data_IF_129940173932
#
_entry.id   IF_129940173932
#
_cell.length_a   1.000
_cell.length_b   1.000
_cell.length_c   1.000
_cell.angle_alpha   90.00
_cell.angle_beta   90.00
_cell.angle_gamma   90.00
#
_symmetry.space_group_name_H-M   'P 1'
#
loop_
_entity.id
_entity.type
_entity.pdbx_description
1 polymer ?
#
# COMPACT_ATOMS: atom_id res chain seq x y z
N UNK A 1 36.71 -50.58 26.03
CA UNK A 1 35.65 -51.71 26.23
C UNK A 1 34.55 -51.29 27.21
N UNK A 2 33.29 -51.50 27.40
CA UNK A 2 31.83 -51.79 27.75
C UNK A 2 31.06 -50.01 27.73
N UNK A 3 30.79 -49.44 27.01
CA UNK A 3 29.40 -49.70 27.09
C UNK A 3 28.42 -49.53 28.38
N UNK A 4 27.42 -48.75 27.80
CA UNK A 4 26.01 -48.30 27.75
C UNK A 4 25.85 -49.28 29.39
N UNK A 5 25.01 -47.85 30.15
CA UNK A 5 23.21 -48.09 30.16
C UNK A 5 22.31 -46.76 29.83
N UNK A 6 21.68 -47.49 28.86
CA UNK A 6 20.38 -46.54 28.49
C UNK A 6 19.32 -46.67 29.32
N UNK A 7 18.18 -46.03 29.05
CA UNK A 7 16.93 -45.51 29.33
C UNK A 7 16.53 -45.28 31.19
N UNK A 8 15.45 -44.37 31.35
CA UNK A 8 14.07 -43.58 30.82
C UNK A 8 14.41 -42.33 31.12
N UNK A 9 13.88 -41.56 30.57
CA UNK A 9 12.76 -40.60 30.46
C UNK A 9 12.41 -39.92 29.69
N UNK A 10 12.15 -40.12 28.49
CA UNK A 10 11.35 -39.13 28.07
C UNK A 10 10.66 -37.80 28.01
N UNK A 11 11.09 -36.83 27.42
CA UNK A 11 10.10 -35.67 27.49
C UNK A 11 10.29 -33.74 27.48
N UNK A 12 11.35 -33.77 26.94
CA UNK A 12 11.60 -32.16 26.57
C UNK A 12 12.76 -32.11 25.45
N UNK A 13 13.32 -32.58 24.52
CA UNK A 13 14.26 -32.73 23.68
C UNK A 13 13.45 -32.32 22.22
N UNK A 14 12.43 -31.59 22.11
CA UNK A 14 12.23 -30.62 21.36
C UNK A 14 11.82 -29.59 20.96
N UNK A 15 12.32 -28.88 21.67
CA UNK A 15 11.83 -27.17 21.00
C UNK A 15 13.13 -26.30 22.22
N UNK A 16 14.26 -26.74 21.39
CA UNK A 16 15.36 -25.59 21.90
C UNK A 16 16.39 -25.58 20.60
N UNK A 17 16.10 -26.10 19.02
CA UNK A 17 16.89 -26.09 18.04
C UNK A 17 16.61 -25.32 16.72
N UNK A 18 15.74 -23.99 16.70
CA UNK A 18 14.87 -22.86 16.04
C UNK A 18 15.46 -21.73 16.40
N UNK A 19 15.96 -21.36 17.23
CA UNK A 19 16.54 -20.13 17.82
C UNK A 19 17.99 -19.70 17.45
N UNK A 20 18.45 -19.80 16.41
CA UNK A 20 19.74 -19.54 15.32
C UNK A 20 19.97 -18.07 15.96
N UNK A 21 19.98 -17.30 16.80
CA UNK A 21 20.98 -16.06 16.43
C UNK A 21 22.00 -16.28 15.79
N UNK A 22 22.05 -15.75 14.38
CA UNK A 22 23.21 -16.00 13.64
C UNK A 22 23.94 -14.76 14.25
N UNK A 23 25.54 -15.48 14.74
CA UNK A 23 26.80 -14.41 14.77
C UNK A 23 26.20 -13.18 14.11
N UNK A 24 26.87 -11.61 14.50
CA UNK A 24 27.15 -10.57 14.53
C UNK A 24 27.90 -10.62 13.12
N UNK A 25 26.98 -10.75 11.80
CA UNK A 25 28.03 -10.46 10.63
C UNK A 25 29.01 -8.99 11.08
N UNK A 26 30.28 -9.55 10.69
CA UNK A 26 31.38 -8.30 11.20
C UNK A 26 30.66 -7.43 9.94
N UNK A 27 31.26 -6.03 9.75
CA UNK A 27 31.13 -5.16 8.64
C UNK A 27 31.89 -5.65 7.90
N UNK A 28 33.09 -6.34 7.91
CA UNK A 28 33.94 -6.61 6.59
C UNK A 28 33.39 -7.65 5.88
N UNK A 29 32.36 -8.67 6.33
CA UNK A 29 31.36 -9.68 5.79
C UNK A 29 30.49 -9.48 5.01
N UNK A 30 29.84 -8.07 5.25
CA UNK A 30 28.80 -8.00 4.96
C UNK A 30 29.13 -7.27 3.62
N UNK A 31 30.18 -5.69 3.66
CA UNK A 31 30.90 -5.46 2.43
C UNK A 31 31.90 -6.04 1.56
N UNK A 32 31.85 -7.86 1.54
CA UNK A 32 32.40 -8.61 1.14
C UNK A 32 31.32 -9.43 0.58
N UNK A 33 29.94 -9.31 1.30
CA UNK A 33 28.69 -10.48 0.54
C UNK A 33 28.86 -10.16 -1.05
N UNK A 34 28.80 -11.83 -1.34
CA UNK A 34 28.15 -11.72 -2.34
C UNK A 34 26.61 -12.25 -2.56
N UNK A 35 26.33 -12.16 -3.97
CA UNK A 35 24.44 -12.45 -3.78
C UNK A 35 24.12 -13.77 -3.52
N UNK A 36 23.26 -13.93 -2.88
CA UNK A 36 22.40 -15.77 -3.24
C UNK A 36 22.57 -15.71 -4.60
N UNK A 37 22.16 -17.76 -4.88
CA UNK A 37 22.16 -17.87 -5.95
C UNK A 37 20.93 -17.92 -6.82
N UNK A 38 20.56 -16.76 -7.80
CA UNK A 38 19.28 -16.16 -8.19
C UNK A 38 19.03 -15.18 -8.15
N UNK A 39 19.54 -14.27 -6.20
CA UNK A 39 19.57 -13.45 -5.92
C UNK A 39 20.37 -12.17 -6.48
N UNK A 40 19.79 -10.93 -6.20
CA UNK A 40 20.64 -9.98 -6.38
C UNK A 40 20.69 -9.32 -4.80
N UNK A 41 22.11 -8.85 -4.67
CA UNK A 41 22.51 -7.82 -3.61
C UNK A 41 22.56 -6.37 -4.35
N UNK A 42 21.82 -5.73 -3.30
CA UNK A 42 22.03 -4.12 -3.40
C UNK A 42 22.68 -3.43 -2.20
N UNK A 43 23.68 -3.10 -2.09
CA UNK A 43 23.89 -1.98 -1.52
C UNK A 43 24.24 -0.34 -1.50
N UNK A 44 23.56 0.04 -0.75
CA UNK A 44 23.48 1.58 -0.55
C UNK A 44 24.06 1.90 0.43
N UNK A 45 25.21 2.99 -0.08
CA UNK A 45 25.63 3.24 1.18
C UNK A 45 25.73 4.95 0.90
N UNK A 46 25.95 5.83 2.25
CA UNK A 46 26.25 7.26 1.93
C UNK A 46 27.73 7.69 1.94
N UNK A 47 28.15 8.75 1.12
CA UNK A 47 29.35 9.32 1.17
C UNK A 47 29.54 10.94 0.53
N UNK A 48 29.32 11.90 1.63
CA UNK A 48 29.07 13.49 0.84
C UNK A 48 30.38 13.93 0.54
N UNK A 49 30.18 14.75 -0.34
CA UNK A 49 31.30 15.70 -0.32
C UNK A 49 32.06 16.41 0.26
N UNK A 50 30.41 16.96 1.33
CA UNK A 50 30.42 17.86 2.06
C UNK A 50 30.01 17.02 2.97
N UNK A 51 30.28 17.05 4.61
CA UNK A 51 29.75 16.49 5.77
C UNK A 51 28.27 17.03 6.28
N UNK A 52 27.18 16.49 5.87
CA UNK A 52 25.63 17.00 6.02
C UNK A 52 25.03 16.45 7.58
N UNK A 53 25.25 16.93 8.83
CA UNK A 53 24.32 16.25 9.27
C UNK A 53 22.79 16.28 9.63
N UNK A 54 22.63 15.30 8.98
CA UNK A 54 21.31 14.53 8.46
C UNK A 54 21.10 12.82 8.59
N UNK A 55 19.95 12.40 8.59
CA UNK A 55 19.67 10.91 8.15
C UNK A 55 18.70 10.58 6.97
N UNK A 56 19.52 9.87 6.02
CA UNK A 56 18.50 9.46 5.30
C UNK A 56 17.99 8.23 4.87
N UNK A 57 16.69 7.94 4.99
CA UNK A 57 15.91 7.02 4.65
C UNK A 57 15.78 6.58 3.48
N UNK A 58 16.40 5.28 3.57
CA UNK A 58 16.30 4.58 2.33
C UNK A 58 15.44 3.18 2.42
N UNK A 59 14.53 2.92 1.46
CA UNK A 59 13.71 1.69 0.53
C UNK A 59 13.93 0.78 -0.23
N UNK A 60 14.41 -0.20 -0.21
CA UNK A 60 13.94 -1.01 -1.21
C UNK A 60 12.92 -1.77 -1.79
N UNK A 61 11.96 -1.51 -2.78
CA UNK A 61 11.02 -1.94 -3.23
C UNK A 61 9.62 -1.90 -2.17
N UNK A 62 9.84 -0.92 -1.61
CA UNK A 62 9.27 -0.35 -0.26
C UNK A 62 9.34 -0.96 1.18
N UNK A 63 10.04 -1.76 1.13
CA UNK A 63 10.58 -1.83 2.22
C UNK A 63 12.02 -0.92 2.57
N UNK A 64 11.77 -0.76 4.36
CA UNK A 64 12.54 0.57 4.54
C UNK A 64 13.82 -0.50 5.18
N UNK A 65 15.24 -0.22 4.78
CA UNK A 65 15.96 -1.36 5.26
C UNK A 65 16.95 -0.15 5.96
N UNK A 66 17.08 1.12 6.38
CA UNK A 66 17.43 1.82 7.26
C UNK A 66 17.63 2.92 6.93
N UNK A 67 18.29 3.57 7.90
CA UNK A 67 18.39 5.35 7.93
C UNK A 67 19.87 5.95 7.81
N UNK A 68 20.62 6.40 7.02
CA UNK A 68 21.68 6.10 6.06
C UNK A 68 22.23 7.93 6.72
N UNK A 69 23.31 7.66 7.99
CA UNK A 69 24.42 8.97 7.98
C UNK A 69 25.00 8.71 7.26
N UNK A 70 25.91 10.11 7.02
CA UNK A 70 27.36 9.86 6.35
C UNK A 70 28.21 9.19 6.79
N UNK A 71 28.94 8.44 5.78
CA UNK A 71 29.86 7.25 5.90
C UNK A 71 29.20 5.76 6.59
N UNK A 72 28.01 5.40 6.05
CA UNK A 72 27.12 4.62 6.58
C UNK A 72 26.55 3.90 5.43
N UNK A 73 26.28 2.66 5.50
CA UNK A 73 25.52 1.48 4.36
C UNK A 73 24.57 0.63 4.48
N UNK A 74 24.07 0.52 3.85
CA UNK A 74 22.70 -0.73 4.43
C UNK A 74 22.79 -2.07 2.87
N UNK A 75 22.40 -3.01 2.93
CA UNK A 75 22.11 -4.16 2.30
C UNK A 75 21.10 -4.53 1.62
N UNK A 76 20.45 -4.63 0.91
CA UNK A 76 19.50 -5.38 0.63
C UNK A 76 19.31 -6.67 -0.58
N UNK A 77 18.89 -7.86 -0.49
CA UNK A 77 18.12 -8.95 -1.23
C UNK A 77 17.38 -8.90 -1.33
N UNK A 78 17.65 -8.77 -3.60
CA UNK A 78 16.03 -8.60 -4.07
C UNK A 78 16.15 -9.38 -4.90
N UNK A 79 15.01 -9.77 -5.48
CA UNK A 79 14.54 -11.06 -7.05
C UNK A 79 15.44 -10.25 -8.32
N UNK A 80 16.07 -10.53 -9.05
CA UNK A 80 16.16 -9.96 -10.77
C UNK A 80 15.19 -9.82 -11.08
N UNK A 81 15.01 -8.07 -11.80
CA UNK A 81 14.31 -7.53 -12.57
C UNK A 81 14.29 -6.04 -11.92
N UNK A 82 13.50 -5.16 -12.44
CA UNK A 82 12.83 -3.87 -11.95
C UNK A 82 13.04 -3.83 -10.11
N UNK A 83 13.63 -3.07 -9.90
CA UNK A 83 14.46 -2.89 -8.58
C UNK A 83 13.96 -1.70 -8.04
N UNK A 84 13.72 -1.32 -7.07
CA UNK A 84 13.00 0.47 -6.96
C UNK A 84 13.88 1.03 -5.68
N UNK A 85 14.39 1.76 -5.79
CA UNK A 85 15.50 2.90 -4.37
C UNK A 85 14.61 3.80 -3.95
N UNK A 86 13.88 4.38 -2.86
CA UNK A 86 13.56 5.63 -2.58
C UNK A 86 14.76 5.84 -1.69
N UNK A 87 14.95 7.06 -1.88
CA UNK A 87 15.94 8.05 -0.90
C UNK A 87 15.60 8.88 -0.56
N UNK A 88 15.81 8.89 1.21
CA UNK A 88 15.27 10.61 1.61
C UNK A 88 13.73 10.55 1.63
N UNK A 89 13.51 11.63 2.38
CA UNK A 89 12.02 11.89 2.67
C UNK A 89 11.29 12.34 1.44
N UNK A 90 11.96 12.71 0.58
CA UNK A 90 10.78 13.13 -0.55
C UNK A 90 10.50 12.01 -1.28
N UNK A 91 9.24 12.06 -1.50
CA UNK A 91 8.48 10.90 -2.61
C UNK A 91 8.69 11.12 -3.78
N UNK A 92 9.52 11.83 -4.60
CA UNK A 92 9.75 12.36 -5.79
C UNK A 92 10.66 11.53 -6.80
N UNK A 93 11.61 11.07 -6.12
CA UNK A 93 12.78 10.75 -6.47
C UNK A 93 13.34 8.76 -5.94
N UNK A 94 12.42 8.33 -7.21
CA UNK A 94 12.94 6.82 -7.03
C UNK A 94 13.81 6.47 -8.21
N UNK A 95 15.18 6.00 -7.66
CA UNK A 95 16.05 5.50 -8.24
C UNK A 95 15.76 4.06 -8.98
N UNK A 96 15.68 3.35 -10.15
CA UNK A 96 15.24 2.62 -10.72
C UNK A 96 16.28 1.67 -11.54
N UNK A 97 16.59 0.60 -10.44
CA UNK A 97 17.64 -0.45 -11.12
C UNK A 97 16.92 -1.81 -12.06
N UNK A 98 17.66 -1.84 -13.29
CA UNK A 98 17.27 -3.18 -13.80
C UNK A 98 18.59 -4.44 -13.43
N UNK A 99 17.97 -5.63 -12.31
CA UNK A 99 18.87 -6.03 -11.38
C UNK A 99 19.04 -7.37 -12.08
N UNK A 100 19.74 -7.46 -12.48
CA UNK A 100 19.96 -9.04 -13.15
C UNK A 100 20.67 -9.92 -12.08
N UNK A 101 20.31 -11.20 -12.17
CA UNK A 101 20.60 -12.73 -11.41
C UNK A 101 21.86 -12.68 -11.14
N UNK A 102 22.57 -13.09 -9.80
CA UNK A 102 23.66 -13.39 -9.17
C UNK A 102 24.35 -12.13 -9.59
N UNK A 103 23.85 -10.73 -9.26
CA UNK A 103 25.07 -9.72 -9.34
C UNK A 103 24.76 -9.01 -8.22
N UNK A 104 25.89 -7.92 -8.11
CA UNK A 104 25.66 -7.19 -6.69
C UNK A 104 25.78 -5.74 -7.99
N UNK A 105 24.94 -4.50 -7.27
CA UNK A 105 24.73 -3.33 -7.53
C UNK A 105 24.79 -2.28 -6.57
N UNK A 106 26.15 -0.82 -6.58
CA UNK A 106 26.82 -0.65 -5.55
C UNK A 106 26.10 1.25 -5.85
N UNK A 107 25.18 1.46 -4.77
CA UNK A 107 24.47 2.62 -5.26
C UNK A 107 24.69 3.55 -3.80
N UNK A 108 25.73 5.06 -4.25
CA UNK A 108 25.90 5.93 -3.81
C UNK A 108 24.92 6.84 -3.44
N UNK A 109 24.89 7.25 -2.22
CA UNK A 109 24.07 8.68 -2.05
C UNK A 109 24.97 10.04 -1.74
N UNK A 110 24.66 11.15 -2.23
CA UNK A 110 25.23 12.26 -1.36
C UNK A 110 24.35 13.27 -0.87
N UNK A 111 24.37 13.63 0.46
CA UNK A 111 23.44 14.70 0.74
C UNK A 111 24.32 16.10 0.70
N UNK A 112 23.26 17.01 -0.23
CA UNK A 112 23.93 18.05 -1.07
C UNK A 112 23.35 19.19 -0.10
N UNK A 113 22.06 19.11 0.52
CA UNK A 113 21.75 20.31 1.52
C UNK A 113 21.28 19.66 3.03
N UNK A 114 21.11 20.59 4.14
CA UNK A 114 20.60 20.70 5.31
C UNK A 114 19.29 20.95 5.46
N UNK A 115 19.09 21.66 4.57
CA UNK A 115 17.31 22.03 4.12
C UNK A 115 16.67 20.86 4.27
N UNK A 116 15.48 20.87 5.14
CA UNK A 116 14.50 20.14 5.16
C UNK A 116 13.37 20.09 3.90
N UNK A 117 12.69 19.32 3.05
CA UNK A 117 13.76 17.65 2.88
C UNK A 117 15.01 17.61 2.70
N UNK A 118 15.93 17.14 3.20
CA UNK A 118 17.34 16.60 2.93
C UNK A 118 17.21 16.50 1.55
N UNK A 119 18.21 17.40 0.52
CA UNK A 119 18.30 17.29 -0.77
C UNK A 119 19.63 15.90 -1.25
N UNK A 120 19.39 14.79 -1.90
CA UNK A 120 20.14 13.69 -2.08
C UNK A 120 20.47 13.64 -3.31
N UNK A 121 21.54 13.29 -3.97
CA UNK A 121 21.98 12.80 -5.03
C UNK A 121 22.36 11.30 -4.79
N UNK A 122 21.42 11.03 -6.31
CA UNK A 122 21.97 9.08 -6.01
C UNK A 122 22.35 8.60 -7.43
N UNK A 123 23.44 8.02 -7.38
CA UNK A 123 24.08 7.13 -8.66
C UNK A 123 24.64 6.07 -8.66
N UNK A 124 24.45 4.94 -9.21
CA UNK A 124 24.94 3.84 -9.59
C UNK A 124 26.10 3.84 -9.68
N UNK A 125 27.18 3.48 -9.41
CA UNK A 125 28.86 3.28 -9.13
C UNK A 125 28.99 1.65 -9.43
N UNK A 126 30.14 1.59 -10.39
CA UNK A 126 30.94 0.62 -10.51
C UNK A 126 31.24 -0.70 -9.21
N UNK A 127 31.39 -1.77 -9.13
CA UNK A 127 31.72 -2.55 -8.34
C UNK A 127 32.91 -2.38 -7.42
N UNK A 128 33.96 -2.15 -8.29
CA UNK A 128 35.36 -1.62 -7.71
C UNK A 128 35.64 -0.26 -6.94
N UNK A 129 34.76 0.82 -7.03
CA UNK A 129 34.40 2.24 -6.41
C UNK A 129 33.11 1.72 -5.56
N UNK A 130 32.38 1.28 -5.61
CA UNK A 130 31.30 0.77 -4.64
C UNK A 130 32.02 -0.18 -3.01
N UNK A 131 33.03 -1.49 -4.04
CA UNK A 131 33.44 -2.06 -2.50
C UNK A 131 34.59 -1.50 -1.98
N UNK A 132 35.16 -0.20 -2.61
CA UNK A 132 36.23 0.88 -2.32
C UNK A 132 35.26 1.47 -0.74
N UNK A 133 34.51 2.22 -0.90
CA UNK A 133 33.45 2.71 -0.31
C UNK A 133 32.81 2.23 0.40
N UNK A 134 32.46 0.99 0.12
CA UNK A 134 32.14 -0.16 1.24
C UNK A 134 33.06 0.03 2.43
N UNK A 135 34.01 -0.51 2.24
CA UNK A 135 35.22 -0.75 3.18
C UNK A 135 35.52 0.11 4.14
N UNK A 136 35.16 1.71 3.55
CA UNK A 136 35.45 2.89 4.91
C UNK A 136 33.93 3.12 4.95
N UNK A 137 33.15 2.68 4.94
CA UNK A 137 31.74 2.56 5.38
C UNK A 137 31.61 1.54 6.46
N UNK A 138 30.56 2.32 7.45
CA UNK A 138 29.69 1.32 8.50
C UNK A 138 28.89 0.58 8.66
N UNK A 139 28.44 -0.75 8.44
CA UNK A 139 26.99 -1.29 7.89
C UNK A 139 25.63 -0.94 9.26
N UNK A 140 25.01 -0.08 8.44
CA UNK A 140 23.99 -0.74 9.73
C UNK A 140 23.38 -1.90 10.19
N UNK A 141 23.30 -1.49 11.67
CA UNK A 141 23.17 -2.89 12.44
C UNK A 141 21.52 -3.55 12.67
N UNK A 142 21.35 -4.59 12.01
CA UNK A 142 20.09 -5.09 11.76
C UNK A 142 19.01 -4.43 12.78
N UNK A 143 17.59 -3.52 12.14
CA UNK A 143 16.70 -3.57 13.03
C UNK A 143 16.11 -4.84 13.38
N UNK A 144 15.12 -4.94 14.65
CA UNK A 144 14.93 -5.85 14.91
C UNK A 144 14.24 -6.42 14.08
N UNK A 145 13.87 -7.80 13.53
CA UNK A 145 12.96 -8.17 12.48
C UNK A 145 11.56 -7.88 13.32
N UNK A 146 10.24 -7.35 12.46
CA UNK A 146 9.13 -7.82 12.99
C UNK A 146 8.61 -9.50 12.85
N UNK A 147 8.13 -9.52 14.17
CA UNK A 147 7.68 -11.11 14.34
C UNK A 147 6.68 -11.66 13.30
N UNK A 148 7.53 -12.87 12.97
CA UNK A 148 7.01 -13.48 11.25
C UNK A 148 5.05 -13.46 11.43
N UNK A 149 5.12 -13.04 9.83
CA UNK A 149 4.21 -14.08 9.21
C UNK A 149 4.55 -15.11 8.70
N UNK A 150 4.09 -16.41 9.23
CA UNK A 150 4.61 -17.67 8.89
C UNK A 150 4.66 -17.86 7.03
N UNK A 151 4.96 -18.79 6.77
CA UNK A 151 5.09 -18.90 5.06
C UNK A 151 4.02 -19.73 4.83
N UNK A 152 3.56 -19.15 4.01
CA UNK A 152 2.41 -19.88 2.95
C UNK A 152 2.87 -20.61 2.03
N UNK A 153 2.34 -22.13 2.51
CA UNK A 153 2.70 -23.36 1.31
C UNK A 153 2.52 -23.01 -0.16
N UNK A 154 3.41 -23.27 -0.97
CA UNK A 154 3.35 -22.64 -2.18
C UNK A 154 2.08 -24.21 -2.94
N UNK A 155 1.09 -23.63 -3.58
CA UNK A 155 0.68 -25.04 -4.38
C UNK A 155 1.74 -25.72 -5.19
N UNK A 156 1.30 -27.08 -5.11
CA UNK A 156 2.34 -27.81 -6.08
C UNK A 156 2.26 -27.44 -7.76
N UNK A 157 3.80 -27.53 -8.05
CA UNK A 157 3.82 -26.72 -9.88
C UNK A 157 3.15 -27.83 -10.40
N UNK A 158 2.75 -27.22 -11.23
CA UNK A 158 2.03 -28.32 -12.64
C UNK A 158 3.20 -28.96 -13.42
N UNK A 159 2.19 -30.24 -13.10
CA UNK A 159 3.02 -31.60 -13.88
C UNK A 159 2.95 -31.01 -15.37
N UNK A 160 4.84 -31.17 -16.42
CA UNK A 160 4.89 -30.87 -17.65
C UNK A 160 4.04 -31.82 -18.51
N UNK A 161 3.40 -31.50 -19.16
CA UNK A 161 2.80 -31.90 -20.71
C UNK A 161 4.16 -32.78 -21.13
N UNK A 162 3.87 -33.63 -21.92
CA UNK A 162 4.63 -34.59 -22.73
C UNK A 162 4.72 -33.77 -24.16
N UNK A 163 5.82 -34.10 -25.10
CA UNK A 163 6.29 -33.22 -25.93
C UNK A 163 5.16 -33.67 -27.35
N UNK A 164 5.06 -32.68 -27.95
CA UNK A 164 4.03 -33.10 -29.57
C UNK A 164 4.67 -33.70 -30.32
N UNK A 165 3.83 -34.88 -30.92
CA UNK A 165 4.45 -35.52 -31.97
C UNK A 165 4.06 -34.53 -33.01
N UNK A 166 5.19 -35.02 -34.58
CA UNK A 166 5.43 -34.46 -35.56
C UNK A 166 4.14 -34.33 -36.59
N UNK A 167 4.43 -33.13 -37.29
CA UNK A 167 3.02 -33.03 -38.82
C UNK A 167 2.39 -34.02 -39.43
N UNK A 168 1.37 -33.53 -39.78
CA UNK A 168 0.51 -34.49 -40.57
C UNK A 168 -0.49 -33.04 -41.47
N UNK A 169 -0.18 -33.29 -43.09
CA UNK A 169 -0.58 -32.47 -44.43
C UNK A 169 -1.99 -31.60 -43.88
N UNK A 170 -2.07 -30.67 -44.56
CA UNK A 170 -3.24 -29.60 -44.35
C UNK A 170 -4.40 -29.58 -44.79
N UNK A 171 -5.92 -29.68 -43.82
CA UNK A 171 -7.45 -29.85 -43.83
C UNK A 171 -7.88 -28.73 -44.28
N UNK A 172 -8.56 -28.30 -44.81
CA UNK A 172 -9.41 -27.42 -45.66
C UNK A 172 -10.05 -25.96 -44.13
N UNK A 173 -9.45 -24.85 -43.72
CA UNK A 173 -9.90 -24.36 -43.28
C UNK A 173 -11.59 -23.70 -43.54
N UNK A 174 -12.65 -23.77 -42.71
CA UNK A 174 -13.67 -22.83 -42.58
C UNK A 174 -13.39 -21.52 -42.54
N UNK A 175 -13.87 -20.51 -43.15
CA UNK A 175 -13.69 -19.28 -43.31
C UNK A 175 -14.09 -18.54 -41.60
N UNK A 176 -13.32 -17.69 -41.47
CA UNK A 176 -13.31 -16.61 -40.11
C UNK A 176 -15.04 -16.39 -39.81
N UNK A 177 -15.95 -16.53 -39.09
CA UNK A 177 -17.32 -16.06 -38.59
C UNK A 177 -16.89 -14.77 -38.54
N UNK A 178 -17.37 -14.02 -39.06
CA UNK A 178 -17.14 -12.23 -38.60
C UNK A 178 -16.73 -12.05 -37.09
N UNK A 179 -15.65 -11.47 -36.94
CA UNK A 179 -15.60 -10.46 -35.80
C UNK A 179 -16.95 -9.76 -35.76
N UNK A 180 -17.45 -9.77 -34.15
CA UNK A 180 -18.08 -9.00 -33.66
C UNK A 180 -17.76 -7.84 -33.90
N UNK A 181 -18.02 -6.88 -34.36
CA UNK A 181 -16.98 -5.36 -34.16
C UNK A 181 -17.29 -5.32 -32.72
N UNK A 182 -16.01 -5.16 -31.84
CA UNK A 182 -16.06 -4.38 -30.74
C UNK A 182 -16.88 -3.10 -30.92
N UNK A 183 -17.58 -2.54 -29.93
CA UNK A 183 -17.84 -1.07 -30.48
C UNK A 183 -17.07 -0.29 -29.59
N UNK A 184 -16.08 0.61 -30.27
CA UNK A 184 -14.73 0.97 -29.83
C UNK A 184 -15.47 2.13 -28.21
N UNK A 185 -14.94 1.40 -27.81
CA UNK A 185 -16.03 2.56 -26.39
C UNK A 185 -14.60 3.21 -25.45
N UNK A 186 -14.18 3.65 -25.39
CA UNK A 186 -12.80 4.55 -24.87
C UNK A 186 -13.07 4.59 -22.98
N UNK A 187 -14.10 4.08 -22.88
CA UNK A 187 -15.11 3.50 -22.03
C UNK A 187 -14.63 2.57 -20.73
N UNK A 188 -14.33 1.66 -19.76
CA UNK A 188 -14.36 0.77 -19.52
C UNK A 188 -15.03 0.52 -17.69
N UNK A 189 -15.58 -0.15 -17.67
CA UNK A 189 -16.72 -0.55 -16.37
C UNK A 189 -15.51 -0.82 -14.78
N UNK A 190 -15.65 -0.05 -13.60
CA UNK A 190 -14.91 -0.64 -12.61
C UNK A 190 -15.94 -0.59 -11.20
N UNK A 191 -15.93 -1.45 -10.66
CA UNK A 191 -16.70 -1.87 -9.65
C UNK A 191 -15.46 -1.68 -8.49
N UNK A 192 -15.80 -0.94 -7.29
CA UNK A 192 -14.69 -0.01 -5.97
C UNK A 192 -15.75 -0.69 -4.85
N UNK A 193 -14.63 -1.13 -3.84
CA UNK A 193 -15.03 -1.83 -2.31
C UNK A 193 -14.04 -1.12 -1.81
N UNK A 194 -14.84 0.00 -0.90
CA UNK A 194 -13.97 0.49 0.17
C UNK A 194 -14.00 0.44 1.95
N UNK A 195 -13.08 0.16 2.49
CA UNK A 195 -13.28 0.59 3.93
C UNK A 195 -12.03 0.90 4.85
N UNK A 196 -12.28 1.79 6.08
CA UNK A 196 -11.22 2.60 6.84
C UNK A 196 -11.77 3.09 8.09
N UNK A 197 -11.17 4.19 8.23
CA UNK A 197 -11.09 5.18 9.23
C UNK A 197 -11.32 5.98 8.68
N UNK A 198 -12.88 6.64 9.48
CA UNK A 198 -13.79 7.91 9.29
C UNK A 198 -14.09 8.23 10.54
N UNK A 199 -13.77 9.67 10.69
CA UNK A 199 -14.08 11.02 11.58
C UNK A 199 -15.41 11.94 11.32
N UNK A 200 -16.02 12.00 12.28
CA UNK A 200 -16.93 12.93 12.33
C UNK A 200 -16.61 14.19 12.46
N UNK A 201 -16.65 15.41 12.00
CA UNK A 201 -15.77 16.71 12.15
C UNK A 201 -16.49 17.48 13.50
N UNK A 202 -17.73 17.22 13.27
CA UNK A 202 -18.52 17.77 14.47
C UNK A 202 -18.86 16.69 15.43
N UNK A 203 -18.20 16.09 16.57
CA UNK A 203 -18.15 15.41 17.50
C UNK A 203 -19.38 16.09 19.13
N UNK A 204 -19.41 17.16 19.33
CA UNK A 204 -20.54 17.93 20.33
C UNK A 204 -21.42 18.56 19.13
N UNK A 205 -22.71 18.69 19.38
CA UNK A 205 -24.16 19.14 18.74
C UNK A 205 -24.95 19.00 19.44
N UNK A 206 -26.03 19.56 18.81
CA UNK A 206 -27.58 19.72 19.72
C UNK A 206 -28.07 18.34 18.62
N UNK A 207 -28.98 17.26 19.44
CA UNK A 207 -29.61 16.27 18.78
C UNK A 207 -30.65 16.21 19.43
N UNK A 208 -32.06 16.68 18.41
CA UNK A 208 -33.42 16.75 19.10
C UNK A 208 -33.71 17.71 20.18
N UNK A 209 -32.68 18.78 20.33
CA UNK A 209 -32.58 19.26 21.56
C UNK A 209 -32.32 19.27 22.69
N UNK A 210 -31.36 17.92 22.33
CA UNK A 210 -30.40 17.76 23.32
C UNK A 210 -29.28 18.50 22.99
N UNK A 211 -28.64 18.33 24.07
CA UNK A 211 -26.64 18.28 23.99
C UNK A 211 -26.14 16.94 24.26
N UNK A 212 -25.92 17.19 22.68
CA UNK A 212 -25.11 15.08 22.31
C UNK A 212 -23.79 15.20 22.40
N UNK A 213 -23.06 14.25 22.75
CA UNK A 213 -21.59 13.78 21.86
C UNK A 213 -21.61 12.49 21.46
N UNK A 214 -21.05 12.93 19.75
CA UNK A 214 -20.90 11.56 19.02
C UNK A 214 -18.95 11.01 19.22
N UNK A 215 -19.15 9.71 19.78
CA UNK A 215 -17.84 9.29 19.34
C UNK A 215 -16.93 9.21 17.77
N UNK A 216 -15.60 9.91 18.21
CA UNK A 216 -15.02 10.93 17.37
C UNK A 216 -14.52 9.84 16.13
N UNK A 217 -14.58 8.38 16.12
CA UNK A 217 -14.33 8.02 15.37
C UNK A 217 -15.42 7.09 14.68
N UNK A 218 -16.07 6.71 13.84
CA UNK A 218 -16.96 6.03 12.86
C UNK A 218 -16.42 4.88 12.72
N UNK A 219 -17.26 3.75 13.14
CA UNK A 219 -17.31 2.11 13.22
C UNK A 219 -18.39 1.19 12.44
N UNK A 220 -18.06 0.80 11.63
CA UNK A 220 -17.68 0.60 10.84
C UNK A 220 -17.76 1.86 9.52
N UNK A 221 -16.82 1.85 8.90
CA UNK A 221 -17.16 2.78 7.52
C UNK A 221 -16.52 2.22 6.50
N UNK A 222 -17.56 2.22 5.72
CA UNK A 222 -17.37 1.13 4.16
C UNK A 222 -18.13 1.62 2.90
N UNK A 223 -17.68 1.76 1.93
CA UNK A 223 -18.47 1.99 0.66
C UNK A 223 -18.15 1.06 -0.43
N UNK A 224 -19.01 1.21 -1.05
CA UNK A 224 -18.78 0.46 -2.69
C UNK A 224 -19.48 1.88 -3.56
N UNK A 225 -18.33 1.90 -4.70
CA UNK A 225 -18.78 2.44 -6.01
C UNK A 225 -18.26 1.92 -7.41
N UNK A 226 -19.62 1.93 -7.82
CA UNK A 226 -19.56 1.98 -9.10
C UNK A 226 -19.37 2.96 -10.35
N UNK A 227 -17.79 3.12 -11.16
CA UNK A 227 -17.32 4.09 -11.83
C UNK A 227 -17.12 3.47 -13.41
N UNK A 228 -17.66 4.56 -14.65
CA UNK A 228 -17.01 4.16 -15.81
C UNK A 228 -15.97 5.15 -15.99
N UNK A 229 -15.11 4.63 -16.92
CA UNK A 229 -13.81 5.63 -16.93
C UNK A 229 -13.16 5.24 -17.90
N UNK A 230 -12.96 6.66 -18.69
CA UNK A 230 -12.49 6.98 -20.06
C UNK A 230 -11.12 7.04 -20.02
N UNK A 231 -10.85 6.37 -20.97
CA UNK A 231 -9.20 6.52 -21.67
C UNK A 231 -8.46 7.78 -21.45
N UNK A 232 -9.02 9.45 -21.02
CA UNK A 232 -8.48 10.28 -20.95
C UNK A 232 -8.06 10.61 -19.46
N UNK A 233 -8.76 9.12 -18.71
CA UNK A 233 -8.52 9.63 -17.04
C UNK A 233 -9.96 10.18 -16.28
N UNK A 234 -10.80 10.70 -17.17
CA UNK A 234 -12.12 11.06 -16.01
C UNK A 234 -12.94 9.83 -16.15
N UNK A 235 -13.40 9.71 -14.96
CA UNK A 235 -14.48 8.51 -14.55
C UNK A 235 -15.35 9.18 -14.24
N UNK A 236 -16.73 8.77 -14.27
CA UNK A 236 -18.09 8.97 -13.30
C UNK A 236 -18.52 8.02 -12.66
N UNK A 237 -19.15 8.01 -11.63
CA UNK A 237 -19.90 6.74 -11.13
C UNK A 237 -20.52 7.38 -9.96
N UNK A 238 -21.63 6.13 -9.65
CA UNK A 238 -22.42 6.64 -8.41
C UNK A 238 -21.72 5.75 -7.12
N UNK A 239 -21.26 5.99 -5.72
CA UNK A 239 -21.08 5.59 -4.90
C UNK A 239 -22.27 6.00 -3.81
N UNK A 240 -22.45 4.52 -2.96
CA UNK A 240 -22.87 4.30 -1.40
C UNK A 240 -21.57 4.19 -0.36
N UNK A 241 -21.87 5.15 0.55
CA UNK A 241 -20.71 4.97 1.61
C UNK A 241 -21.69 5.03 2.78
N UNK A 242 -21.19 3.71 4.01
CA UNK A 242 -21.87 4.02 4.84
C UNK A 242 -20.84 4.31 6.42
N UNK A 243 -21.39 4.49 7.53
CA UNK A 243 -20.54 4.51 8.25
C UNK A 243 -22.02 4.83 10.05
N UNK A 244 -21.09 4.36 10.65
CA UNK A 244 -21.77 4.40 12.37
C UNK A 244 -21.51 5.51 13.18
N UNK A 245 -22.20 5.84 14.23
CA UNK A 245 -21.59 6.59 15.25
C UNK A 245 -22.13 6.22 16.52
N UNK A 246 -21.86 5.92 17.54
CA UNK A 246 -22.24 5.78 18.82
C UNK A 246 -22.68 7.55 19.21
N UNK A 247 -23.43 8.17 20.25
CA UNK A 247 -24.00 9.39 20.58
C UNK A 247 -24.74 8.77 21.73
N UNK A 248 -23.82 10.03 22.77
CA UNK A 248 -24.15 10.48 24.27
C UNK A 248 -24.80 11.44 24.26
N UNK A 249 -26.49 11.65 24.68
CA UNK A 249 -27.13 12.68 25.42
C UNK A 249 -27.48 12.58 26.75
N UNK A 250 -27.77 13.94 27.31
CA UNK A 250 -27.73 13.86 28.70
C UNK A 250 -28.69 12.68 29.36
N UNK A 251 -27.73 11.46 29.57
CA UNK A 251 -28.34 9.94 30.47
C UNK A 251 -29.08 9.62 29.65
N UNK A 252 -28.99 9.99 28.24
CA UNK A 252 -29.51 8.95 26.98
C UNK A 252 -28.25 8.24 26.24
N UNK A 253 -28.26 6.57 25.63
CA UNK A 253 -27.70 6.42 24.64
C UNK A 253 -28.08 6.19 23.67
N UNK A 254 -27.50 6.51 22.45
CA UNK A 254 -28.07 5.91 21.04
C UNK A 254 -27.54 6.00 19.81
N UNK A 255 -27.16 5.34 18.73
CA UNK A 255 -26.59 5.25 17.54
C UNK A 255 -27.00 6.11 16.26
N UNK A 256 -26.15 6.56 15.75
CA UNK A 256 -26.59 6.87 14.44
C UNK A 256 -25.87 6.56 13.15
N UNK A 257 -26.67 6.06 12.10
CA UNK A 257 -26.18 5.41 11.43
C UNK A 257 -26.59 6.49 9.57
N UNK A 258 -25.66 6.37 9.24
CA UNK A 258 -25.42 7.21 7.45
C UNK A 258 -25.32 6.51 6.64
N UNK A 259 -25.94 6.67 5.87
CA UNK A 259 -26.06 6.01 4.59
C UNK A 259 -25.74 7.44 3.48
N UNK A 260 -24.77 7.96 2.93
CA UNK A 260 -24.83 8.54 1.66
C UNK A 260 -24.78 7.64 0.34
N UNK A 261 -25.44 8.34 -0.07
CA UNK A 261 -25.93 8.24 -1.82
C UNK A 261 -24.74 9.00 -2.54
N UNK A 262 -24.05 8.97 -3.31
CA UNK A 262 -23.32 10.18 -4.01
C UNK A 262 -23.16 9.67 -5.58
N UNK A 263 -22.85 11.01 -6.49
CA UNK A 263 -22.37 11.26 -7.56
C UNK A 263 -21.10 11.69 -7.57
N UNK A 264 -20.21 10.64 -8.40
CA UNK A 264 -19.16 11.16 -8.42
C UNK A 264 -18.24 11.77 -9.73
N UNK A 265 -17.66 12.65 -9.81
CA UNK A 265 -16.72 12.62 -10.89
C UNK A 265 -15.19 12.98 -10.33
N UNK A 266 -14.24 11.43 -10.92
CA UNK A 266 -12.86 11.69 -10.88
C UNK A 266 -12.14 11.97 -12.15
N UNK A 267 -10.91 12.15 -11.68
CA UNK A 267 -9.43 12.11 -12.88
C UNK A 267 -8.67 11.43 -12.31
N UNK A 268 -8.20 10.80 -12.78
CA UNK A 268 -6.95 10.26 -12.78
C UNK A 268 -5.96 10.41 -13.78
N UNK A 269 -5.04 10.55 -12.95
CA UNK A 269 -3.34 11.12 -13.74
C UNK A 269 -2.79 9.54 -14.33
N UNK A 270 -2.47 9.64 -15.12
CA UNK A 270 -1.61 8.82 -15.91
C UNK A 270 -0.18 8.70 -15.34
N UNK A 271 -0.05 8.71 -14.45
CA UNK A 271 1.32 8.80 -13.83
C UNK A 271 2.52 7.60 -14.46
N UNK A 272 1.93 6.46 -14.18
CA UNK A 272 2.09 5.23 -15.27
C UNK A 272 0.99 4.04 -15.40
N UNK A 273 0.98 2.98 -16.01
CA UNK A 273 -0.13 2.42 -16.58
C UNK A 273 -0.26 1.44 -15.53
N UNK A 274 0.39 1.07 -14.45
CA UNK A 274 0.13 0.70 -12.92
C UNK A 274 -0.40 1.51 -11.67
N UNK A 275 -0.30 2.95 -12.02
CA UNK A 275 0.02 4.25 -10.87
C UNK A 275 -0.88 4.89 -11.44
N UNK A 276 -2.07 5.71 -10.85
CA UNK A 276 -3.15 5.95 -11.16
C UNK A 276 -3.35 7.04 -9.64
N UNK A 277 -3.05 8.36 -9.02
CA UNK A 277 -3.03 9.07 -8.68
C UNK A 277 -4.60 9.58 -8.86
N UNK A 278 -5.50 9.91 -8.23
CA UNK A 278 -6.84 10.76 -8.65
C UNK A 278 -7.05 11.91 -7.81
N UNK A 279 -8.14 12.45 -8.30
CA UNK A 279 -8.62 13.67 -7.89
C UNK A 279 -10.42 13.40 -7.91
N UNK A 280 -11.27 13.41 -6.91
CA UNK A 280 -12.49 13.85 -7.30
C UNK A 280 -13.37 14.66 -6.52
N UNK A 281 -14.28 14.79 -7.18
CA UNK A 281 -15.55 15.56 -6.60
C UNK A 281 -17.32 14.64 -6.52
N UNK A 282 -17.66 15.06 -5.71
CA UNK A 282 -19.14 14.39 -5.70
C UNK A 282 -20.36 15.32 -4.81
N UNK A 283 -21.44 14.84 -5.58
CA UNK A 283 -22.67 15.33 -5.04
C UNK A 283 -23.76 14.34 -5.33
N UNK A 284 -24.80 14.30 -3.47
CA UNK A 284 -25.12 13.42 -3.21
C UNK A 284 -26.35 13.45 -2.66
N UNK A 285 -26.44 12.99 -1.61
CA UNK A 285 -27.65 13.20 -0.47
C UNK A 285 -27.42 11.85 0.46
N UNK A 286 -27.26 12.47 1.79
CA UNK A 286 -27.31 11.56 3.16
C UNK A 286 -28.25 10.99 3.91
N UNK A 287 -29.09 9.89 4.71
CA UNK A 287 -29.64 9.53 5.64
C UNK A 287 -29.16 9.22 6.97
N UNK A 288 -29.53 9.97 7.68
CA UNK A 288 -29.08 9.68 8.66
C UNK A 288 -30.04 9.11 9.48
N UNK A 289 -29.91 8.06 10.91
CA UNK A 289 -31.22 6.74 11.07
C UNK A 289 -30.34 6.99 12.55
N UNK A 290 -31.15 7.16 13.54
CA UNK A 290 -31.20 7.24 14.85
C UNK A 290 -31.94 5.81 15.85
N UNK A 291 -31.09 5.42 16.40
CA UNK A 291 -31.62 4.03 17.32
C UNK A 291 -31.38 4.25 18.48
N UNK A 292 -31.88 3.16 19.60
CA UNK A 292 -31.95 3.33 20.83
C UNK A 292 -32.18 4.44 21.59
N UNK A 293 -32.09 5.30 22.43
CA UNK A 293 -32.84 5.56 23.05
C UNK A 293 -33.57 6.94 22.13
N UNK A 294 -32.93 7.44 21.35
CA UNK A 294 -33.01 8.32 20.20
C UNK A 294 -33.69 7.83 19.14
N UNK A 295 -34.87 8.14 18.62
CA UNK A 295 -35.04 7.06 17.55
C UNK A 295 -35.76 8.55 16.03
N UNK A 296 -35.44 8.08 15.31
CA UNK A 296 -35.71 8.80 14.06
C UNK A 296 -34.79 8.94 12.74
N UNK A 297 -35.29 9.60 11.43
CA UNK A 297 -34.26 9.61 10.00
C UNK A 297 -34.29 11.10 10.09
N UNK A 298 -33.56 11.60 9.43
CA UNK A 298 -33.40 12.92 8.73
C UNK A 298 -32.24 12.63 7.48
N UNK A 299 -32.87 13.18 6.37
CA UNK A 299 -32.26 13.11 5.28
C UNK A 299 -31.63 14.81 4.51
N UNK A 300 -30.42 15.12 4.37
CA UNK A 300 -29.48 16.12 3.89
C UNK A 300 -28.99 16.10 2.81
N UNK A 301 -29.06 17.41 1.51
CA UNK A 301 -27.72 17.23 0.65
C UNK A 301 -26.68 16.75 1.32
N UNK A 302 -25.71 16.66 -0.07
CA UNK A 302 -24.60 16.25 0.68
C UNK A 302 -23.22 16.74 -0.69
N UNK A 303 -22.11 17.24 -0.20
CA UNK A 303 -21.06 16.99 -0.78
C UNK A 303 -19.60 16.47 -0.53
N UNK A 304 -19.04 15.58 -1.79
CA UNK A 304 -17.65 14.93 -1.33
C UNK A 304 -16.38 15.59 -2.20
N UNK A 305 -15.25 15.70 -1.38
CA UNK A 305 -14.10 15.64 -2.29
C UNK A 305 -13.17 14.33 -1.80
N UNK A 306 -12.51 14.07 -3.33
CA UNK A 306 -11.75 12.89 -2.70
C UNK A 306 -10.07 13.05 -3.16
N UNK A 307 -9.26 12.63 -2.96
CA UNK A 307 -8.05 12.44 -3.61
C UNK A 307 -7.07 11.18 -3.10
N UNK A 308 -6.52 10.44 -3.80
CA UNK A 308 -6.14 8.58 -3.36
C UNK A 308 -5.05 8.51 -4.92
N UNK A 309 -5.11 7.30 -4.60
CA UNK A 309 -4.16 6.78 -5.53
C UNK A 309 -4.83 5.18 -5.44
N UNK A 310 -4.64 4.69 -7.09
CA UNK A 310 -4.82 3.63 -7.71
C UNK A 310 -3.87 2.51 -8.11
N UNK A 311 -2.89 1.55 -7.55
CA UNK A 311 -2.59 0.87 -7.80
C UNK A 311 -3.30 -0.23 -8.94
N UNK A 312 -3.02 -0.67 -10.02
CA UNK A 312 -4.08 -1.51 -11.04
C UNK A 312 -2.72 -2.65 -11.51
N UNK A 313 -3.18 -3.84 -11.57
CA UNK A 313 -2.88 -5.01 -11.67
C UNK A 313 -3.30 -5.68 -12.58
N UNK A 314 -3.78 -5.42 -13.98
CA UNK A 314 -4.81 -5.89 -15.26
C UNK A 314 -6.25 -5.31 -14.63
N UNK A 315 -6.74 -6.14 -14.55
CA UNK A 315 -8.20 -6.47 -14.17
C UNK A 315 -8.60 -5.85 -12.98
N UNK A 316 -7.20 -6.09 -11.71
CA UNK A 316 -7.64 -5.77 -10.19
C UNK A 316 -7.18 -4.45 -10.18
N UNK A 317 -6.91 -3.59 -8.83
CA UNK A 317 -6.59 -2.68 -8.17
C UNK A 317 -6.78 -2.88 -6.49
N UNK A 318 -5.43 -2.09 -6.06
CA UNK A 318 -5.71 -1.10 -4.57
C UNK A 318 -5.68 0.09 -4.86
N UNK A 319 -6.49 0.47 -3.81
CA UNK A 319 -6.41 1.84 -3.61
C UNK A 319 -6.34 2.49 -2.53
N UNK A 320 -5.65 3.92 -2.22
CA UNK A 320 -6.08 4.10 -0.83
C UNK A 320 -6.53 5.64 -1.37
N UNK A 321 -7.45 6.02 -0.11
CA UNK A 321 -8.29 7.38 -1.20
C UNK A 321 -8.86 8.16 0.58
N UNK A 322 -8.10 9.79 0.74
CA UNK A 322 -8.54 10.41 1.45
C UNK A 322 -10.17 11.13 1.24
N UNK A 323 -11.03 10.45 1.99
CA UNK A 323 -12.14 11.20 1.70
C UNK A 323 -12.98 12.65 2.64
N UNK A 324 -13.44 13.41 2.06
CA UNK A 324 -13.90 14.57 2.83
C UNK A 324 -15.76 14.64 2.52
N UNK A 325 -16.02 14.32 3.75
CA UNK A 325 -17.79 14.24 3.30
C UNK A 325 -18.42 15.81 4.17
N UNK A 326 -18.92 16.60 3.18
CA UNK A 326 -19.82 17.72 3.90
C UNK A 326 -21.17 17.29 3.28
N UNK A 327 -21.83 17.33 4.97
CA UNK A 327 -23.43 17.11 4.69
C UNK A 327 -24.26 17.54 5.89
N UNK A 328 -25.28 18.06 5.78
CA UNK A 328 -25.88 18.68 6.85
C UNK A 328 -27.21 18.17 6.94
N UNK A 329 -28.21 17.05 7.49
CA UNK A 329 -29.04 16.58 8.19
C UNK A 329 -30.43 17.14 8.86
N UNK A 330 -31.41 17.34 8.84
CA UNK A 330 -32.59 17.55 9.86
C UNK A 330 -33.47 18.78 8.68
N UNK A 331 -34.32 19.78 9.82
CA UNK A 331 -34.69 20.81 9.08
C UNK A 331 -34.23 21.69 9.98
N UNK A 332 -34.36 23.42 9.41
CA UNK A 332 -34.03 24.29 9.87
C UNK A 332 -34.59 24.78 11.03
N UNK A 333 -33.46 24.92 12.41
CA UNK A 333 -33.45 24.66 13.75
C UNK A 333 -33.34 22.95 14.65
N UNK A 334 -33.39 22.27 13.62
CA UNK A 334 -33.42 21.12 14.18
C UNK A 334 -31.81 20.18 13.17
N UNK A 335 -30.69 21.33 13.20
CA UNK A 335 -30.19 20.74 12.14
C UNK A 335 -28.44 19.94 12.48
N UNK A 336 -28.59 18.44 12.19
CA UNK A 336 -27.44 17.93 12.46
C UNK A 336 -25.93 17.58 11.62
N UNK A 337 -24.93 18.04 12.04
CA UNK A 337 -23.95 17.97 10.91
C UNK A 337 -23.01 16.78 11.08
N UNK A 338 -23.52 15.99 9.53
CA UNK A 338 -23.31 14.24 10.34
C UNK A 338 -21.54 14.01 8.93
N UNK A 339 -21.12 15.49 8.28
CA UNK A 339 -19.86 15.80 7.86
C UNK A 339 -18.68 14.98 8.46
N UNK A 340 -17.48 14.77 7.66
CA UNK A 340 -16.59 13.84 8.39
C UNK A 340 -15.76 14.26 7.42
N UNK A 341 -14.36 13.21 7.68
CA UNK A 341 -13.08 12.62 6.88
C UNK A 341 -12.79 11.21 7.31
N UNK A 342 -12.14 10.71 6.63
CA UNK A 342 -11.20 9.88 6.51
C UNK A 342 -10.24 9.24 5.68
N UNK A 343 -9.70 7.93 5.76
CA UNK A 343 -8.56 7.38 5.22
C UNK A 343 -9.24 6.41 4.63
N UNK A 344 -9.45 5.95 3.53
CA UNK A 344 -10.04 4.64 3.07
C UNK A 344 -9.24 3.66 2.35
N UNK A 345 -9.13 2.00 2.53
CA UNK A 345 -8.44 1.74 1.66
C UNK A 345 -9.11 0.54 0.45
N UNK A 346 -9.26 0.32 0.03
CA UNK A 346 -10.31 -0.80 -1.03
C UNK A 346 -9.05 -0.97 -2.25
N UNK A 347 -10.47 -2.53 -2.89
CA UNK A 347 -10.38 -2.95 -4.33
C UNK A 347 -10.96 -2.54 -5.06
N UNK A 348 -10.47 -2.25 -6.32
CA UNK A 348 -11.44 -2.10 -7.61
C UNK A 348 -11.04 -3.57 -8.26
N UNK A 349 -12.02 -3.76 -9.51
CA UNK A 349 -11.94 -4.75 -10.29
C UNK A 349 -13.07 -3.59 -11.53
N UNK A 350 -11.97 -4.09 -12.99
CA UNK A 350 -12.59 -3.61 -13.83
C UNK A 350 -12.74 -4.72 -14.42
N UNK A 351 -13.71 -4.23 -15.50
CA UNK A 351 -13.72 -5.30 -16.90
C UNK A 351 -14.20 -4.35 -17.86
#
# INVERSE_FOLDING_TARGET
MNELRACIVSGVFLLAALLGAAPPVHAQDASRATPPPGKVLVFVFRSDRQPVAAQVPVLVNLVRIGDLANGTFAVATVNPGRTFLRIGEQAVAVFTLEAAANRSYFVRVEAVSSVRPVRTEVRLVNEVDGRRALAQSRLLGAAPAAIGAAPRAQPPAPVAAPPPPVAAAPRVQPSPQATAAEPGGDWNFALIATGGAFKLANTNQTVAGLASTFDATSKPAVGIEAEFRHRAGFAVGGEVFYYRNDLAATGLSAKQQVLALMVNGKYYLRVANWFHPFVGVGVGATDAVYSGDLKGTAGGAAFQGMAGMEFRFENVGLLVQYKYLASTTGKSGSDVKVGGSGVLAGVSIAF
#
